data_IF_338349102321
#
_entry.id   IF_338349102321
#
_cell.length_a   1.000
_cell.length_b   1.000
_cell.length_c   1.000
_cell.angle_alpha   90.00
_cell.angle_beta   90.00
_cell.angle_gamma   90.00
#
_symmetry.space_group_name_H-M   'P 1'
#
loop_
_entity.id
_entity.type
_entity.pdbx_description
1 polymer ?
#
# COMPACT_ATOMS: atom_id res chain seq x y z
N UNK A 1 -16.79 8.59 7.30
CA UNK A 1 -16.45 7.40 7.24
C UNK A 1 -15.20 6.81 6.74
N UNK A 2 -14.10 7.36 7.42
CA UNK A 2 -12.78 6.89 6.86
C UNK A 2 -12.12 5.84 8.01
N UNK A 3 -12.78 4.72 8.60
CA UNK A 3 -12.32 3.81 9.22
C UNK A 3 -11.89 2.77 8.89
N UNK A 4 -12.63 2.24 7.94
CA UNK A 4 -12.54 0.73 7.23
C UNK A 4 -11.34 0.35 6.28
N UNK A 5 -11.42 1.42 5.54
CA UNK A 5 -10.18 1.58 4.35
C UNK A 5 -8.57 1.66 5.06
N UNK A 6 -8.83 2.01 6.47
CA UNK A 6 -7.45 1.98 7.42
C UNK A 6 -7.03 1.02 7.73
N UNK A 7 -8.31 -0.15 8.17
CA UNK A 7 -8.21 -1.29 8.94
C UNK A 7 -7.89 -2.13 7.47
N UNK A 8 -8.46 -1.86 6.59
CA UNK A 8 -8.06 -2.82 5.07
C UNK A 8 -6.71 -3.09 4.87
N UNK A 9 -5.84 -1.29 4.76
CA UNK A 9 -4.69 -1.14 4.80
C UNK A 9 -3.45 -2.19 5.28
N UNK A 10 -4.15 -1.82 6.94
CA UNK A 10 -2.77 -2.33 7.90
C UNK A 10 -3.44 -3.72 7.81
N UNK A 11 -4.41 -4.20 7.44
CA UNK A 11 -4.63 -5.68 7.57
C UNK A 11 -3.53 -6.62 6.23
N UNK A 12 -3.72 -5.65 5.36
CA UNK A 12 -2.85 -5.98 4.00
C UNK A 12 -1.34 -6.13 4.62
N UNK A 13 -0.83 -4.66 5.68
CA UNK A 13 0.63 -4.41 5.67
C UNK A 13 1.27 -6.28 6.66
N UNK A 14 -0.29 -6.21 7.38
CA UNK A 14 0.08 -6.89 8.52
C UNK A 14 0.22 -8.82 7.94
N UNK A 15 -0.34 -8.54 7.07
CA UNK A 15 -0.59 -10.41 6.46
C UNK A 15 0.74 -10.37 5.12
N UNK A 16 1.69 -9.44 4.70
CA UNK A 16 2.70 -9.20 3.88
C UNK A 16 3.93 -9.53 4.75
N UNK A 17 4.13 -8.95 6.02
CA UNK A 17 5.41 -9.19 7.31
C UNK A 17 5.45 -10.49 7.73
N UNK A 18 4.30 -11.03 7.50
CA UNK A 18 3.71 -12.51 8.40
C UNK A 18 4.22 -13.72 7.02
N UNK A 19 3.94 -13.18 5.79
CA UNK A 19 4.66 -13.79 4.41
C UNK A 19 5.68 -13.90 4.49
N UNK A 20 6.71 -12.75 4.48
CA UNK A 20 8.00 -12.48 4.56
C UNK A 20 8.87 -12.73 5.39
N UNK A 21 8.04 -12.82 6.58
CA UNK A 21 9.16 -12.82 8.19
C UNK A 21 9.61 -11.98 8.65
N UNK A 22 8.80 -10.54 8.37
CA UNK A 22 8.87 -9.48 8.83
C UNK A 22 8.47 -9.20 9.67
N UNK A 23 9.36 -8.97 10.77
CA UNK A 23 9.29 -8.87 12.12
C UNK A 23 8.92 -7.46 12.64
N UNK A 24 7.62 -7.02 13.59
CA UNK A 24 7.68 -6.12 14.29
C UNK A 24 8.60 -5.07 14.62
N UNK A 25 9.83 -5.55 15.14
CA UNK A 25 10.78 -5.07 16.06
C UNK A 25 11.68 -4.68 15.08
N UNK A 26 11.78 -4.89 13.77
CA UNK A 26 12.40 -4.46 12.22
C UNK A 26 11.90 -2.95 12.15
N UNK A 27 10.60 -3.48 11.58
CA UNK A 27 9.45 -2.21 11.65
C UNK A 27 9.94 -1.05 12.37
N UNK A 28 9.31 -1.49 13.79
CA UNK A 28 10.29 -0.18 14.56
C UNK A 28 11.59 -0.01 14.80
N UNK A 29 12.58 -0.48 14.41
CA UNK A 29 13.99 -0.15 14.18
C UNK A 29 14.16 0.97 13.24
N UNK A 30 13.96 0.52 12.04
CA UNK A 30 13.43 1.34 10.93
C UNK A 30 13.03 2.22 10.58
N UNK A 31 11.79 2.65 12.01
CA UNK A 31 11.06 4.00 11.09
C UNK A 31 11.62 4.37 12.82
N UNK A 32 11.82 4.29 13.46
CA UNK A 32 12.13 4.97 14.73
C UNK A 32 11.15 5.04 16.01
N UNK A 33 10.41 3.64 15.67
CA UNK A 33 9.31 3.89 16.42
C UNK A 33 9.23 2.81 17.20
N UNK A 34 8.56 1.96 18.45
CA UNK A 34 8.26 1.81 19.46
C UNK A 34 7.53 0.44 18.75
N UNK A 35 7.77 -0.71 19.15
CA UNK A 35 7.52 -2.33 18.70
C UNK A 35 5.88 -2.40 19.23
N UNK A 36 5.57 -1.48 19.99
CA UNK A 36 3.90 -2.12 20.37
C UNK A 36 3.54 -1.06 19.88
N UNK A 37 3.54 0.10 18.87
CA UNK A 37 3.00 1.00 18.52
C UNK A 37 3.02 0.48 16.80
N UNK A 38 4.08 -0.41 16.77
CA UNK A 38 3.98 -0.79 15.17
C UNK A 38 2.62 -2.29 15.47
N UNK A 39 3.08 -2.89 16.46
CA UNK A 39 2.07 -3.86 16.56
C UNK A 39 0.44 -3.51 16.51
N UNK A 40 0.30 -2.47 17.74
CA UNK A 40 -1.14 -1.98 17.37
C UNK A 40 -1.88 -1.50 16.22
N UNK A 41 -0.80 -0.73 15.45
CA UNK A 41 -1.11 -0.31 13.81
C UNK A 41 -1.25 -1.81 13.21
N UNK A 42 -0.49 -2.42 13.45
CA UNK A 42 -0.77 -4.13 12.27
C UNK A 42 -2.06 -4.85 12.63
N UNK A 43 -2.34 -4.45 13.93
CA UNK A 43 -3.41 -5.32 14.77
C UNK A 43 -5.14 -4.43 14.24
N UNK A 44 -4.83 -3.53 13.36
CA UNK A 44 -5.91 -2.82 12.71
C UNK A 44 -7.00 -2.59 13.91
N UNK A 45 -6.79 -2.23 15.54
CA UNK A 45 -7.72 -1.95 16.28
C UNK A 45 -7.56 -0.45 16.79
N UNK A 46 -8.50 0.33 16.24
CA UNK A 46 -8.46 2.01 17.05
C UNK A 46 -7.73 2.86 15.83
N UNK A 47 -7.46 2.06 15.23
CA UNK A 47 -7.04 3.12 14.14
C UNK A 47 -7.60 4.28 13.81
N UNK A 48 -6.26 5.55 13.69
CA UNK A 48 -6.58 6.29 13.31
C UNK A 48 -5.46 7.04 12.23
N UNK A 49 -5.83 8.28 11.20
CA UNK A 49 -5.09 8.20 10.50
C UNK A 49 -3.51 9.10 10.73
N UNK A 50 -2.54 8.77 10.77
CA UNK A 50 -1.61 9.15 11.77
C UNK A 50 -0.18 8.83 11.00
N UNK A 51 0.75 9.85 11.14
CA UNK A 51 2.03 9.86 10.27
C UNK A 51 2.97 8.59 10.50
N UNK A 52 2.36 8.17 11.86
CA UNK A 52 3.19 6.81 11.98
C UNK A 52 2.35 5.33 11.04
N UNK A 53 1.31 5.77 11.26
CA UNK A 53 0.29 4.15 10.52
C UNK A 53 0.99 4.56 9.45
N UNK A 54 0.86 5.91 8.29
CA UNK A 54 1.26 5.94 7.10
C UNK A 54 2.75 5.61 6.97
N UNK A 55 3.94 6.00 7.73
CA UNK A 55 5.26 5.54 7.51
C UNK A 55 4.74 3.74 8.06
N UNK A 56 4.21 3.06 8.61
CA UNK A 56 4.45 1.28 8.73
C UNK A 56 3.39 1.35 7.42
N UNK A 57 2.46 1.62 7.09
CA UNK A 57 2.37 1.00 5.81
C UNK A 57 3.09 1.50 4.58
N UNK A 58 4.31 2.53 4.14
CA UNK A 58 4.13 2.32 3.17
C UNK A 58 5.86 1.90 2.98
N UNK A 59 6.66 2.01 4.29
CA UNK A 59 7.64 0.84 4.29
C UNK A 59 7.33 -0.56 4.30
N UNK A 60 6.18 -0.91 4.98
CA UNK A 60 5.89 -2.23 4.12
C UNK A 60 5.64 -2.35 2.93
N UNK A 61 5.16 -1.56 2.35
CA UNK A 61 4.95 -1.24 0.69
C UNK A 61 6.10 -1.25 -0.51
N UNK A 62 7.14 -0.18 0.55
CA UNK A 62 8.41 -0.24 -0.08
C UNK A 62 8.93 -2.07 0.03
N UNK A 63 9.04 -2.30 1.33
CA UNK A 63 9.64 -3.86 1.36
C UNK A 63 9.17 -4.53 0.40
N UNK A 64 7.82 -4.79 -0.13
CA UNK A 64 7.06 -5.55 -1.08
C UNK A 64 7.41 -5.27 -2.42
N UNK A 65 8.77 -4.31 -2.67
CA UNK A 65 8.89 -4.28 -4.31
C UNK A 65 7.56 -3.36 -4.91
N UNK A 66 6.87 -2.46 -4.14
CA UNK A 66 5.66 -1.37 -4.80
C UNK A 66 4.17 -2.17 -4.59
N UNK A 67 3.20 -1.58 -4.95
CA UNK A 67 1.86 -2.23 -5.30
C UNK A 67 1.70 -3.72 -6.12
N UNK A 68 1.56 -4.22 -5.42
CA UNK A 68 1.61 -5.40 -6.24
C UNK A 68 0.21 -6.30 -7.18
N UNK A 69 -0.34 -6.88 -8.20
CA UNK A 69 -1.43 -7.15 -8.32
C UNK A 69 -2.14 -7.94 -7.63
N UNK A 70 -1.97 -8.50 -6.68
CA UNK A 70 -2.86 -8.51 -5.78
C UNK A 70 -3.02 -7.64 -5.15
N UNK A 71 -2.26 -6.66 -4.13
CA UNK A 71 -2.96 -5.77 -3.39
C UNK A 71 -3.76 -4.79 -4.39
N UNK A 72 -3.90 -4.85 -5.39
CA UNK A 72 -4.29 -3.45 -6.39
C UNK A 72 -6.16 -4.47 -6.43
N UNK A 73 -6.07 -5.89 -6.73
CA UNK A 73 -7.64 -6.96 -7.01
C UNK A 73 -8.27 -6.99 -5.24
N UNK A 74 -7.30 -6.65 -4.52
CA UNK A 74 -7.62 -6.30 -3.30
C UNK A 74 -8.54 -4.98 -2.66
N UNK A 75 -8.07 -4.04 -3.43
CA UNK A 75 -8.77 -2.86 -3.40
C UNK A 75 -10.41 -2.48 -4.00
N UNK A 76 -11.07 -3.06 -3.09
CA UNK A 76 -12.63 -2.71 -3.17
C UNK A 76 -13.34 -1.21 -3.74
N UNK A 77 -12.73 -0.53 -3.56
CA UNK A 77 -13.07 0.97 -4.02
C UNK A 77 -12.15 1.28 -5.04
N UNK A 78 -11.23 1.09 -5.34
CA UNK A 78 -10.62 0.57 -6.94
C UNK A 78 -11.53 -0.03 -7.92
N UNK A 79 -11.84 -1.12 -7.47
CA UNK A 79 -12.44 -2.26 -8.41
C UNK A 79 -14.06 -2.00 -8.75
N UNK A 80 -14.59 -1.44 -7.37
CA UNK A 80 -15.99 -0.85 -7.84
C UNK A 80 -15.93 0.28 -8.78
N UNK A 81 -14.99 1.53 -8.66
CA UNK A 81 -15.13 2.22 -9.76
C UNK A 81 -14.45 1.60 -11.04
N UNK A 82 -13.40 0.91 -11.23
CA UNK A 82 -13.25 0.39 -12.63
C UNK A 82 -14.80 -0.68 -13.03
N UNK A 83 -15.45 -1.13 -12.02
CA UNK A 83 -16.40 -1.92 -12.53
C UNK A 83 -17.70 -0.86 -13.06
N UNK A 84 -18.19 0.69 -12.54
CA UNK A 84 -18.74 1.19 -12.67
C UNK A 84 -18.62 2.00 -13.97
N UNK A 85 -16.95 2.29 -14.08
CA UNK A 85 -16.80 3.35 -15.43
C UNK A 85 -16.50 2.50 -16.84
N UNK A 86 -16.18 1.29 -16.29
CA UNK A 86 -16.14 0.20 -17.60
C UNK A 86 -17.03 -0.14 -18.19
N UNK A 87 -17.41 -0.27 -19.68
CA UNK A 87 -18.67 -0.77 -20.86
C UNK A 87 -18.59 -2.24 -21.16
N UNK A 88 -17.75 -2.72 -20.72
CA UNK A 88 -17.22 -4.13 -20.99
C UNK A 88 -16.73 -4.57 -22.23
N UNK A 89 -16.28 -3.78 -23.01
CA UNK A 89 -15.62 -3.48 -24.41
C UNK A 89 -14.07 -3.17 -23.77
N UNK A 90 -13.08 -3.91 -24.72
CA UNK A 90 -11.71 -4.21 -25.08
C UNK A 90 -10.92 -2.35 -25.47
N UNK A 91 -11.75 -1.51 -26.16
CA UNK A 91 -11.86 -0.26 -26.68
C UNK A 91 -11.68 0.47 -25.35
N UNK A 92 -12.63 0.60 -24.03
CA UNK A 92 -12.76 1.06 -23.10
C UNK A 92 -11.72 0.66 -22.18
N UNK A 93 -11.61 -0.49 -22.06
CA UNK A 93 -10.44 -1.01 -20.39
C UNK A 93 -9.20 -0.26 -21.50
N UNK A 94 -8.76 -0.02 -22.80
CA UNK A 94 -7.56 0.39 -23.26
C UNK A 94 -7.88 1.78 -22.69
N UNK A 95 -8.59 2.61 -23.24
CA UNK A 95 -8.88 3.93 -22.78
C UNK A 95 -8.62 4.39 -21.15
N UNK A 96 -9.54 3.56 -20.23
CA UNK A 96 -9.13 3.66 -18.83
C UNK A 96 -7.92 3.67 -17.94
N UNK A 97 -6.99 2.39 -18.62
CA UNK A 97 -5.74 2.01 -18.58
C UNK A 97 -4.71 3.32 -19.18
N UNK A 98 -4.94 3.91 -20.15
CA UNK A 98 -4.38 5.34 -20.21
C UNK A 98 -4.80 6.28 -19.46
N UNK A 99 -5.22 6.40 -18.85
CA UNK A 99 -5.66 7.84 -18.36
C UNK A 99 -5.44 7.36 -16.83
N UNK A 100 -5.36 6.24 -16.02
CA UNK A 100 -4.75 5.76 -14.81
C UNK A 100 -3.09 5.65 -14.83
N UNK A 101 -2.84 5.06 -16.01
CA UNK A 101 -1.25 5.64 -16.48
C UNK A 101 -1.05 7.49 -16.54
N UNK A 102 -1.52 7.89 -17.11
CA UNK A 102 -1.37 9.50 -16.91
C UNK A 102 -1.53 10.12 -15.59
N UNK A 103 -2.11 9.20 -14.61
CA UNK A 103 -2.23 9.69 -13.47
C UNK A 103 -1.23 9.74 -12.56
N UNK A 104 -0.34 8.82 -12.78
CA UNK A 104 0.94 8.53 -12.61
C UNK A 104 2.08 9.46 -12.69
N UNK A 105 1.98 10.55 -13.48
CA UNK A 105 2.68 11.82 -13.70
C UNK A 105 2.68 12.65 -12.70
N UNK A 106 1.41 12.02 -12.33
CA UNK A 106 0.92 13.58 -10.81
C UNK A 106 1.02 13.16 -9.56
N UNK A 107 1.50 12.01 -9.36
CA UNK A 107 1.58 11.42 -7.82
C UNK A 107 3.03 11.67 -7.50
N UNK A 108 3.10 11.55 -6.22
CA UNK A 108 4.18 11.80 -5.43
C UNK A 108 5.64 11.02 -6.36
N UNK A 109 6.49 12.27 -6.50
CA UNK A 109 7.61 11.61 -6.84
C UNK A 109 8.49 10.20 -6.93
N UNK A 110 8.32 9.04 -7.72
CA UNK A 110 8.65 8.31 -7.03
C UNK A 110 10.37 8.14 -7.03
N UNK A 111 10.35 8.35 -6.06
CA UNK A 111 12.45 8.58 -5.65
C UNK A 111 12.61 7.52 -6.20
N UNK A 112 14.15 7.21 -6.96
CA UNK A 112 15.11 6.49 -7.58
C UNK A 112 15.38 5.84 -6.36
N UNK A 113 15.26 4.60 -5.87
CA UNK A 113 15.47 3.49 -5.13
C UNK A 113 17.25 3.64 -6.08
N UNK A 114 18.51 3.84 -5.53
CA UNK A 114 19.51 3.77 -4.95
C UNK A 114 20.26 2.74 -5.26
N UNK A 115 20.46 2.26 -6.38
CA UNK A 115 21.31 0.70 -6.33
C UNK A 115 22.53 0.61 -6.45
N UNK A 116 22.32 0.84 -4.74
CA UNK A 116 23.95 0.95 -4.83
C UNK A 116 24.45 -0.58 -5.41
N UNK A 117 25.35 0.07 -6.67
CA UNK A 117 26.33 -1.01 -7.08
C UNK A 117 27.66 -1.44 -5.91
N UNK A 118 27.85 -2.65 -5.84
CA UNK A 118 28.90 -3.17 -5.01
C UNK A 118 29.49 -4.57 -6.22
N UNK A 119 30.47 -3.65 -6.84
CA UNK A 119 31.51 -4.24 -6.67
C UNK A 119 32.21 -5.67 -6.91
#
# INVERSE_FOLDING_TARGET
>A
MIAPDLQARALRAADYCRTRKITQAEIADALGASQPQVSRILKGRGLRHSRLYEEVCLYVERLAGGVTPESVRANDELNLALAETWDGSASHAKALATVIRSLSALGPARSPVSTTRQE
#
